data_IF_715072793003
#
_entry.id   IF_715072793003
#
_cell.length_a   1.000
_cell.length_b   1.000
_cell.length_c   1.000
_cell.angle_alpha   90.00
_cell.angle_beta   90.00
_cell.angle_gamma   90.00
#
_symmetry.space_group_name_H-M   'P 1'
#
loop_
_entity.id
_entity.type
_entity.pdbx_description
1 polymer ?
#
# COMPACT_ATOMS: atom_id res chain seq x y z
N UNK A 1 17.70 -18.31 1.59
CA UNK A 1 16.39 -18.92 1.75
C UNK A 1 15.77 -17.95 0.51
N UNK A 2 14.75 -18.66 -0.32
CA UNK A 2 13.93 -17.75 -0.91
C UNK A 2 12.39 -17.77 -0.07
N UNK A 3 12.12 -16.82 0.25
CA UNK A 3 10.83 -16.25 0.94
C UNK A 3 9.86 -16.84 0.42
N UNK A 4 8.65 -18.11 0.53
CA UNK A 4 7.79 -18.06 -0.52
C UNK A 4 6.71 -16.88 -0.81
N UNK A 5 6.25 -16.21 -1.96
CA UNK A 5 5.69 -15.15 -1.68
C UNK A 5 3.88 -15.61 -1.18
N UNK A 6 4.04 -14.43 -0.46
CA UNK A 6 1.76 -15.47 0.15
C UNK A 6 1.50 -14.23 -0.66
N UNK A 7 0.82 -14.31 -1.73
CA UNK A 7 0.26 -14.13 -2.56
C UNK A 7 -1.21 -14.20 -2.80
N UNK A 8 -2.02 -13.16 -1.59
CA UNK A 8 -3.60 -13.55 -1.40
C UNK A 8 -4.67 -13.75 -2.23
N UNK A 9 -4.53 -14.94 -2.63
CA UNK A 9 -5.62 -15.32 -3.53
C UNK A 9 -6.58 -16.05 -3.20
N UNK A 10 -7.82 -14.89 -3.09
CA UNK A 10 -8.94 -15.08 -2.83
C UNK A 10 -10.19 -15.87 -3.90
N UNK A 11 -9.87 -17.00 -3.57
CA UNK A 11 -11.20 -18.04 -4.73
C UNK A 11 -12.39 -17.57 -4.54
N UNK A 12 -13.55 -17.64 -5.53
CA UNK A 12 -15.01 -17.87 -5.22
C UNK A 12 -15.09 -16.42 -5.05
N UNK A 13 -14.12 -15.16 -5.03
CA UNK A 13 -14.97 -13.77 -4.87
C UNK A 13 -15.51 -13.70 -6.06
N UNK A 14 -15.20 -13.80 -7.51
CA UNK A 14 -15.79 -13.48 -9.05
C UNK A 14 -17.37 -14.13 -8.63
N UNK A 15 -17.42 -15.76 -7.80
CA UNK A 15 -18.29 -16.38 -8.07
C UNK A 15 -19.69 -15.45 -7.08
N UNK A 16 -18.78 -15.27 -5.88
CA UNK A 16 -19.48 -14.78 -4.81
C UNK A 16 -20.62 -13.36 -5.24
N UNK A 17 -19.32 -12.31 -5.76
CA UNK A 17 -20.00 -10.98 -6.70
C UNK A 17 -21.08 -11.68 -7.69
N UNK A 18 -20.47 -12.47 -8.35
CA UNK A 18 -21.95 -12.54 -9.46
C UNK A 18 -23.45 -13.10 -8.56
N UNK A 19 -23.45 -13.92 -7.33
CA UNK A 19 -24.73 -14.72 -6.81
C UNK A 19 -25.36 -13.07 -6.49
N UNK A 20 -24.63 -12.38 -5.57
CA UNK A 20 -24.69 -11.04 -4.62
C UNK A 20 -25.57 -10.27 -6.04
N UNK A 21 -24.71 -9.49 -7.08
CA UNK A 21 -25.21 -8.94 -8.13
C UNK A 21 -26.84 -9.40 -8.73
N UNK A 22 -26.92 -11.08 -8.39
CA UNK A 22 -27.82 -11.88 -9.39
C UNK A 22 -29.41 -11.73 -8.15
N UNK A 23 -28.72 -11.76 -6.83
CA UNK A 23 -30.08 -11.98 -5.72
C UNK A 23 -30.45 -10.00 -5.42
N UNK A 24 -29.43 -9.14 -4.94
CA UNK A 24 -29.42 -8.11 -4.89
C UNK A 24 -28.02 -7.09 -5.32
N UNK A 25 -28.36 -6.26 -6.40
CA UNK A 25 -27.52 -5.53 -7.06
C UNK A 25 -26.83 -4.32 -6.26
N UNK A 26 -27.67 -3.86 -5.29
CA UNK A 26 -27.88 -2.98 -4.38
C UNK A 26 -26.14 -3.31 -3.32
N UNK A 27 -26.08 -4.45 -2.78
CA UNK A 27 -25.34 -4.66 -1.99
C UNK A 27 -23.75 -5.34 -2.71
N UNK A 28 -23.49 -4.96 -4.03
CA UNK A 28 -22.08 -5.35 -4.61
C UNK A 28 -21.08 -3.95 -4.15
N UNK A 29 -21.62 -2.78 -3.82
CA UNK A 29 -20.66 -1.96 -3.23
C UNK A 29 -20.59 -1.96 -2.12
N UNK A 30 -21.44 -2.54 -1.16
CA UNK A 30 -21.55 -2.60 0.27
C UNK A 30 -20.07 -3.58 0.07
N UNK A 31 -20.06 -5.03 0.09
CA UNK A 31 -19.40 -5.62 -0.52
C UNK A 31 -17.61 -5.34 -0.39
N UNK A 32 -18.12 -4.42 -1.35
CA UNK A 32 -16.61 -3.88 -2.22
C UNK A 32 -15.95 -2.90 -0.65
N UNK A 33 -16.77 -2.00 -0.47
CA UNK A 33 -16.12 -1.01 0.86
C UNK A 33 -16.25 -2.24 2.28
N UNK A 34 -17.01 -3.35 2.29
CA UNK A 34 -16.21 -3.74 3.38
C UNK A 34 -15.17 -4.80 3.55
N UNK A 35 -14.58 -5.08 2.32
CA UNK A 35 -13.42 -5.51 1.90
C UNK A 35 -12.35 -4.77 1.78
N UNK A 36 -12.63 -3.56 1.76
CA UNK A 36 -11.49 -2.35 1.38
C UNK A 36 -11.26 -2.49 3.26
N UNK A 37 -12.62 -1.57 4.09
CA UNK A 37 -12.27 -2.14 5.37
C UNK A 37 -11.51 -2.94 5.53
N UNK A 38 -11.51 -4.06 5.57
CA UNK A 38 -10.63 -5.20 5.69
C UNK A 38 -9.53 -4.81 5.49
N UNK A 39 -8.48 -4.44 4.50
CA UNK A 39 -7.44 -4.10 3.89
C UNK A 39 -6.59 -2.97 4.84
N UNK A 40 -7.81 -2.22 4.58
CA UNK A 40 -7.42 -0.33 5.40
C UNK A 40 -6.63 -0.87 6.50
N UNK A 41 -7.74 -1.59 7.47
CA UNK A 41 -7.72 -2.10 9.12
C UNK A 41 -6.19 -2.78 9.12
N UNK A 42 -6.27 -3.95 8.74
CA UNK A 42 -5.11 -4.66 8.29
C UNK A 42 -3.55 -4.10 7.85
N UNK A 43 -3.99 -3.97 6.67
CA UNK A 43 -2.42 -3.86 5.73
C UNK A 43 -1.97 -2.34 5.60
N UNK A 44 -3.45 -1.48 5.49
CA UNK A 44 -2.69 0.41 4.92
C UNK A 44 -2.17 0.32 6.98
N UNK A 45 -2.48 0.35 7.82
CA UNK A 45 -2.05 0.48 9.24
C UNK A 45 -0.34 -0.32 9.28
N UNK A 46 -0.27 -0.92 8.46
CA UNK A 46 1.16 -1.96 8.72
C UNK A 46 1.82 -0.69 7.82
N UNK A 47 1.64 -0.47 6.30
CA UNK A 47 2.10 0.47 5.89
C UNK A 47 2.07 1.63 6.33
N UNK A 48 1.84 1.92 6.75
CA UNK A 48 1.79 3.63 7.41
C UNK A 48 2.72 3.76 8.74
N UNK A 49 3.12 2.46 9.57
CA UNK A 49 3.48 2.19 10.45
C UNK A 49 5.28 2.39 9.91
N UNK A 50 5.28 1.40 8.89
CA UNK A 50 6.63 1.64 8.26
C UNK A 50 7.01 2.96 7.40
N UNK A 51 6.65 3.57 7.07
CA UNK A 51 6.70 4.83 6.58
C UNK A 51 6.57 5.86 7.72
N UNK A 52 5.77 5.82 8.77
CA UNK A 52 6.71 6.63 10.39
C UNK A 52 7.80 6.35 10.50
N UNK A 53 8.61 5.20 10.73
CA UNK A 53 9.39 4.82 11.52
C UNK A 53 10.50 5.37 10.28
N UNK A 54 10.46 4.66 9.06
CA UNK A 54 11.78 5.74 7.67
C UNK A 54 11.56 6.90 8.04
N UNK A 55 10.39 7.30 8.62
CA UNK A 55 10.78 8.92 8.91
C UNK A 55 10.75 9.58 9.97
N UNK A 56 11.32 9.04 11.44
CA UNK A 56 11.53 9.07 12.32
C UNK A 56 12.94 9.68 12.77
N UNK A 57 13.60 10.49 11.98
CA UNK A 57 14.66 11.29 11.77
C UNK A 57 14.56 12.98 12.28
N UNK A 58 15.39 13.20 12.87
CA UNK A 58 15.17 14.60 14.26
C UNK A 58 14.08 15.57 13.28
N UNK A 59 14.25 15.64 12.11
CA UNK A 59 14.05 17.47 11.24
C UNK A 59 12.52 17.69 11.31
N UNK A 60 12.55 18.95 11.66
CA UNK A 60 11.13 19.42 11.77
C UNK A 60 10.63 19.79 10.08
N UNK A 61 11.95 19.68 9.08
CA UNK A 61 11.35 19.74 7.88
C UNK A 61 11.23 18.24 7.29
N UNK A 62 11.05 17.36 7.43
CA UNK A 62 11.11 16.11 7.48
C UNK A 62 9.43 16.02 8.08
N UNK A 63 9.29 16.20 9.06
CA UNK A 63 7.43 16.29 9.97
C UNK A 63 6.25 17.02 8.63
N UNK A 64 6.86 17.70 7.43
CA UNK A 64 5.69 17.80 6.55
C UNK A 64 5.94 16.97 5.83
N UNK A 65 6.80 16.36 5.01
CA UNK A 65 6.96 15.54 3.83
C UNK A 65 6.33 14.32 4.76
N UNK A 66 7.09 13.80 5.84
CA UNK A 66 6.22 12.63 6.55
C UNK A 66 4.74 12.85 6.25
N UNK A 67 3.78 13.40 6.49
CA UNK A 67 2.33 13.95 6.61
C UNK A 67 1.81 13.25 5.26
N UNK A 68 2.49 13.98 4.07
CA UNK A 68 2.32 13.84 2.80
C UNK A 68 2.66 12.76 1.98
N UNK A 69 3.59 11.81 2.65
CA UNK A 69 3.95 10.79 2.29
C UNK A 69 2.50 9.29 2.70
N UNK A 70 2.33 9.98 4.19
CA UNK A 70 1.34 9.01 4.59
C UNK A 70 -0.04 9.10 4.21
N UNK A 71 -0.30 10.30 4.08
CA UNK A 71 -1.50 10.72 2.85
C UNK A 71 -1.40 10.00 1.37
N UNK A 72 -0.06 9.58 1.01
CA UNK A 72 -0.16 9.56 -0.02
C UNK A 72 -0.66 8.18 -0.41
N UNK A 73 -0.68 7.14 0.14
CA UNK A 73 -0.73 5.67 0.53
C UNK A 73 -2.42 5.73 0.68
N UNK A 74 -3.14 4.71 -0.37
CA UNK A 74 -4.51 4.59 -0.06
C UNK A 74 -4.85 3.26 -0.24
N UNK A 75 -5.84 2.77 0.32
CA UNK A 75 -6.39 1.27 -0.59
C UNK A 75 -7.39 1.67 -1.19
N UNK A 76 -7.00 1.21 -2.57
CA UNK A 76 -8.22 1.55 -3.69
C UNK A 76 -8.77 -0.29 -4.27
N UNK A 77 -10.02 -0.08 -4.96
CA UNK A 77 -9.95 -0.86 -6.04
C UNK A 77 -10.56 -0.79 -7.26
N UNK A 78 -10.39 -1.73 -8.62
CA UNK A 78 -10.37 -2.17 -10.15
C UNK A 78 -10.75 -3.30 -10.27
N UNK A 79 -11.48 -3.64 -11.02
CA UNK A 79 -12.52 -4.55 -11.83
C UNK A 79 -12.55 -5.46 -10.07
N UNK A 80 -12.00 -6.75 -10.08
CA UNK A 80 -11.91 -7.61 -9.20
C UNK A 80 -10.96 -7.57 -8.18
N UNK A 81 -10.12 -6.64 -8.01
CA UNK A 81 -8.94 -6.40 -7.32
C UNK A 81 -9.24 -5.16 -6.07
N UNK A 82 -8.64 -5.73 -4.94
CA UNK A 82 -8.35 -4.68 -3.65
C UNK A 82 -7.20 -4.74 -3.60
N UNK A 83 -6.59 -3.21 -3.94
CA UNK A 83 -4.97 -3.47 -4.32
C UNK A 83 -4.45 -1.98 -3.13
N UNK A 84 -3.84 -1.76 -2.31
CA UNK A 84 -2.77 -0.17 -2.19
C UNK A 84 -2.05 0.21 -2.89
N UNK A 85 -2.36 1.87 -3.29
CA UNK A 85 -1.61 2.19 -3.86
C UNK A 85 -0.74 3.12 -3.37
N UNK A 86 0.80 3.33 -3.67
CA UNK A 86 1.35 4.79 -2.72
C UNK A 86 1.86 5.56 -4.19
N UNK A 87 1.95 6.94 -3.42
CA UNK A 87 2.29 8.02 -3.86
C UNK A 87 0.67 9.08 -4.69
N UNK A 88 1.02 10.05 -5.10
CA UNK A 88 -0.14 11.26 -5.44
C UNK A 88 0.85 12.43 -6.02
N UNK A 89 0.22 12.43 -7.21
CA UNK A 89 0.99 13.98 -8.14
C UNK A 89 1.90 15.06 -6.80
N UNK A 90 0.94 15.12 -5.68
CA UNK A 90 1.73 16.09 -4.57
C UNK A 90 3.14 15.75 -4.16
N UNK A 91 3.18 14.08 -4.47
CA UNK A 91 4.26 13.15 -3.99
C UNK A 91 4.88 12.83 -4.75
N UNK A 92 5.86 13.33 -5.79
CA UNK A 92 6.21 12.80 -6.92
C UNK A 92 7.72 11.95 -6.59
N UNK A 93 8.29 12.33 -5.33
CA UNK A 93 9.04 11.43 -4.96
C UNK A 93 8.71 9.93 -3.98
N UNK A 94 7.86 9.60 -3.75
CA UNK A 94 6.97 8.54 -3.55
C UNK A 94 8.23 7.27 -3.76
N UNK A 95 8.42 7.35 -5.16
CA UNK A 95 8.82 6.10 -5.73
C UNK A 95 10.49 5.75 -5.31
N UNK A 96 11.24 6.66 -5.18
CA UNK A 96 12.22 6.80 -4.49
C UNK A 96 12.32 6.63 -2.96
N UNK A 97 11.36 7.07 -2.17
CA UNK A 97 11.07 6.74 -1.13
C UNK A 97 10.92 5.23 -0.59
N UNK A 98 9.96 4.79 -1.40
CA UNK A 98 9.48 3.11 -1.37
C UNK A 98 10.88 2.28 -1.87
N UNK A 99 11.05 2.69 -3.06
CA UNK A 99 12.23 1.68 -4.11
C UNK A 99 13.35 1.95 -3.81
N UNK A 100 13.62 3.25 -3.62
CA UNK A 100 15.32 3.73 -3.54
C UNK A 100 15.72 3.89 -5.26
N UNK A 101 17.15 4.44 -5.63
CA UNK A 101 17.90 4.93 -6.42
C UNK A 101 18.24 6.03 -6.36
N UNK A 102 17.84 6.78 -7.37
CA UNK A 102 18.80 8.32 -7.77
C UNK A 102 17.68 8.91 -7.50
N UNK A 103 17.75 10.08 -6.75
CA UNK A 103 16.63 11.53 -7.03
C UNK A 103 17.86 12.66 -7.38
N UNK A 104 17.54 12.53 -8.52
CA UNK A 104 18.32 14.04 -9.18
C UNK A 104 17.16 15.34 -8.70
N UNK A 105 18.09 15.85 -8.24
CA UNK A 105 16.94 17.56 -7.40
C UNK A 105 16.77 18.26 -8.33
N UNK A 106 15.50 18.38 -8.31
CA UNK A 106 14.77 19.76 -9.45
C UNK A 106 15.27 20.85 -9.08
N UNK A 107 16.03 21.80 -9.88
CA UNK A 107 16.60 22.80 -9.58
C UNK A 107 18.04 23.36 -9.29
N UNK A 108 18.36 24.59 -8.44
CA UNK A 108 19.66 25.30 -8.58
C UNK A 108 20.45 24.25 -7.25
N UNK A 109 19.35 23.33 -6.45
CA UNK A 109 20.13 22.59 -5.34
C UNK A 109 20.85 21.43 -5.05
N UNK A 110 22.15 21.21 -5.18
CA UNK A 110 23.22 20.23 -5.94
C UNK A 110 23.37 18.93 -5.38
N UNK A 111 22.42 18.38 -4.31
CA UNK A 111 23.14 17.22 -3.69
C UNK A 111 21.76 16.16 -4.15
N UNK A 112 22.36 15.38 -5.64
CA UNK A 112 22.07 13.85 -5.25
C UNK A 112 22.19 13.28 -4.16
N UNK A 113 20.69 12.76 -4.08
CA UNK A 113 19.86 11.87 -3.08
C UNK A 113 20.07 10.45 -3.61
N UNK A 114 20.67 9.30 -3.33
CA UNK A 114 20.93 7.93 -3.02
C UNK A 114 20.16 7.13 -1.96
N UNK A 115 19.86 6.13 -2.49
CA UNK A 115 19.28 5.41 -1.81
C UNK A 115 19.55 3.63 -2.61
N UNK A 116 19.58 2.50 -1.67
CA UNK A 116 19.82 1.28 -2.24
C UNK A 116 18.35 1.41 -2.81
N UNK A 117 18.50 0.15 -3.95
CA UNK A 117 17.31 0.10 -4.50
C UNK A 117 16.66 -1.32 -4.16
N UNK A 118 15.69 -1.18 -3.78
CA UNK A 118 14.80 -2.21 -3.20
C UNK A 118 13.70 -2.93 -4.17
N UNK A 119 13.63 -4.30 -4.80
CA UNK A 119 12.67 -4.38 -5.68
C UNK A 119 11.22 -4.67 -4.62
N UNK A 120 11.40 -5.13 -3.75
CA UNK A 120 10.15 -5.07 -2.69
C UNK A 120 9.92 -3.94 -2.87
N UNK A 121 10.71 -2.95 -2.24
CA UNK A 121 10.33 -1.39 -1.49
C UNK A 121 10.59 -1.59 -0.08
N UNK A 122 10.04 -0.44 0.45
CA UNK A 122 10.27 -0.58 2.01
C UNK A 122 8.57 -0.48 2.72
N UNK A 123 7.46 -0.08 1.94
CA UNK A 123 6.76 0.14 2.85
C UNK A 123 5.50 -1.14 2.44
N UNK A 124 4.57 -0.74 1.17
CA UNK A 124 3.53 -0.97 0.42
C UNK A 124 4.33 -3.14 0.83
N UNK A 125 5.14 -3.46 0.25
CA UNK A 125 5.45 -5.40 -0.27
C UNK A 125 5.45 -5.78 0.80
N UNK A 126 6.12 -5.19 2.03
CA UNK A 126 6.55 -6.09 3.15
C UNK A 126 5.34 -5.68 4.43
N UNK A 127 4.92 -5.03 4.40
CA UNK A 127 3.43 -4.74 4.79
C UNK A 127 2.44 -5.68 4.17
N UNK A 128 2.09 -5.65 2.67
CA UNK A 128 1.65 -7.06 2.57
C UNK A 128 2.04 -8.58 2.81
N UNK A 129 2.92 -8.75 3.02
CA UNK A 129 3.68 -9.84 2.82
C UNK A 129 3.52 -10.40 4.92
N UNK A 130 4.06 -8.85 5.75
CA UNK A 130 3.35 -9.34 7.33
C UNK A 130 1.54 -9.26 7.64
N UNK A 131 1.42 -8.83 6.11
CA UNK A 131 -0.51 -9.27 6.95
C UNK A 131 -0.87 -10.53 5.88
N UNK A 132 -0.05 -10.55 5.46
CA UNK A 132 -0.96 -11.80 4.15
C UNK A 132 -1.48 -13.07 4.85
N UNK A 133 -0.73 -13.39 5.86
CA UNK A 133 -1.07 -14.81 6.88
C UNK A 133 -2.26 -14.56 7.50
N UNK A 134 -2.34 -13.35 8.06
CA UNK A 134 -3.52 -13.22 9.17
C UNK A 134 -4.97 -12.91 8.06
N UNK A 135 -4.42 -12.51 6.70
CA UNK A 135 -6.10 -11.85 5.95
C UNK A 135 -6.54 -13.27 5.34
N UNK A 136 -5.65 -14.55 5.20
CA UNK A 136 -5.71 -15.49 4.95
C UNK A 136 -6.28 -16.26 5.95
N UNK A 137 -5.90 -16.65 7.15
CA UNK A 137 -6.47 -17.15 8.03
C UNK A 137 -7.58 -16.69 8.41
N UNK A 138 -8.26 -15.05 8.20
CA UNK A 138 -9.23 -14.49 8.53
C UNK A 138 -10.46 -14.52 7.60
N UNK A 139 -10.05 -15.17 6.50
CA UNK A 139 -10.95 -15.55 5.23
C UNK A 139 -11.16 -17.00 5.40
N UNK A 140 -10.31 -18.00 6.28
CA UNK A 140 -10.81 -19.53 6.83
C UNK A 140 -9.90 -20.49 5.39
#
# INVERSE_FOLDING_TARGET
>A
MATKIAEVNVTGLRELRAATRRLEPTMVPVLRDELKGVVRTATLGAVKRRIASDLRSPTVRKKRQSGRLLDSVRVTSGGNSIYIVGGKAKVPYYGWRDFGGVLKPVGRRRNTQVRPFLKRGRYIYPAIDETSAALVDAAG
#
